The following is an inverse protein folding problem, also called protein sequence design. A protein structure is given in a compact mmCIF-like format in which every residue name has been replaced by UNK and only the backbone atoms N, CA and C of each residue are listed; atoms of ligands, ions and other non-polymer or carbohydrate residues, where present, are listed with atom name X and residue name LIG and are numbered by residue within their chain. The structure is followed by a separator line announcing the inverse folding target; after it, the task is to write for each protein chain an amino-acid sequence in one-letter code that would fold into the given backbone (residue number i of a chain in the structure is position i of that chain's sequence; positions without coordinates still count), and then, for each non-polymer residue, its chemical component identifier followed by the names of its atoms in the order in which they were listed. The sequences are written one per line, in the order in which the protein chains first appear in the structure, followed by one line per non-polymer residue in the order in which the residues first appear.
data_IF_102800863079
#
_entry.id   IF_102800863079
#
_cell.length_a   1.000
_cell.length_b   1.000
_cell.length_c   1.000
_cell.angle_alpha   90.00
_cell.angle_beta   90.00
_cell.angle_gamma   90.00
#
_symmetry.space_group_name_H-M   'P 1'
#
loop_
_entity.id
_entity.type
_entity.pdbx_description
1 polymer ?
#
# COMPACT_ATOMS: atom_id res chain seq x y z
N UNK A 1 -8.56 1.87 21.27
CA UNK A 1 -7.84 1.22 20.77
C UNK A 1 -7.92 1.57 19.15
N UNK A 2 -6.68 2.13 18.98
CA UNK A 2 -6.15 2.82 17.42
C UNK A 2 -6.30 1.80 16.41
N UNK A 3 -6.92 1.80 15.26
CA UNK A 3 -6.99 0.54 14.05
C UNK A 3 -6.95 1.49 12.96
N UNK A 4 -6.96 -0.14 11.89
CA UNK A 4 -6.74 0.63 10.61
C UNK A 4 -7.75 2.20 10.26
N UNK A 5 -8.84 1.69 10.56
CA UNK A 5 -9.92 2.09 10.80
C UNK A 5 -10.34 4.04 10.76
N UNK A 6 -9.20 3.88 11.76
CA UNK A 6 -9.25 5.77 11.91
C UNK A 6 -8.75 6.35 10.90
N UNK A 7 -7.85 5.69 10.29
CA UNK A 7 -7.26 6.58 9.13
C UNK A 7 -7.66 6.61 7.89
N UNK A 8 -7.95 7.98 7.30
CA UNK A 8 -8.43 8.18 5.63
C UNK A 8 -6.91 8.32 4.90
N UNK A 9 -7.15 7.94 3.93
CA UNK A 9 -6.06 8.41 2.75
C UNK A 9 -6.26 9.05 1.26
N UNK A 10 -5.71 9.44 0.76
CA UNK A 10 -6.22 10.15 -0.80
C UNK A 10 -5.95 9.16 -1.68
N UNK A 11 -6.88 8.93 -2.39
CA UNK A 11 -6.77 8.10 -3.79
C UNK A 11 -5.69 8.48 -4.96
N UNK A 12 -5.22 7.93 -5.58
CA UNK A 12 -5.04 8.44 -6.94
C UNK A 12 -4.96 9.03 -7.83
N UNK A 13 -6.45 9.84 -7.19
CA UNK A 13 -7.21 11.08 -8.03
C UNK A 13 -7.42 11.58 -7.14
N UNK A 14 -6.81 11.81 -5.88
CA UNK A 14 -7.18 12.79 -4.78
C UNK A 14 -8.44 13.44 -4.20
N UNK A 15 -9.29 12.60 -4.26
CA UNK A 15 -10.48 11.96 -3.43
C UNK A 15 -10.01 11.43 -2.17
N UNK A 16 -10.29 11.83 -1.06
CA UNK A 16 -10.28 11.16 0.10
C UNK A 16 -11.05 10.13 0.54
N UNK A 17 -10.47 9.13 0.59
CA UNK A 17 -11.06 7.41 1.07
C UNK A 17 -10.85 7.17 2.40
N UNK A 18 -11.93 6.83 3.45
CA UNK A 18 -11.74 6.31 4.67
C UNK A 18 -11.13 4.93 5.15
N UNK A 19 -10.37 4.10 5.62
CA UNK A 19 -9.97 2.75 5.83
C UNK A 19 -11.25 2.19 6.44
N UNK A 20 -11.84 2.83 7.07
CA UNK A 20 -13.18 2.10 7.30
C UNK A 20 -14.20 1.48 6.66
N UNK A 21 -13.76 2.10 5.28
CA UNK A 21 -14.87 1.17 4.12
C UNK A 21 -14.27 0.03 4.05
N UNK A 22 -13.14 -0.70 3.95
CA UNK A 22 -12.84 -1.82 4.50
C UNK A 22 -12.86 -3.01 5.40
N UNK A 23 -13.76 -2.04 6.01
CA UNK A 23 -14.12 -3.02 7.68
C UNK A 23 -14.73 -3.94 7.13
N UNK A 24 -14.19 -5.71 8.16
CA UNK A 24 -14.65 -6.77 7.86
C UNK A 24 -14.10 -7.76 6.75
N UNK A 25 -12.70 -7.04 5.56
CA UNK A 25 -12.36 -7.11 4.86
C UNK A 25 -10.44 -7.53 5.61
N UNK A 26 -10.17 -8.36 4.89
CA UNK A 26 -8.61 -8.42 5.35
C UNK A 26 -8.12 -7.28 4.50
N UNK A 27 -6.91 -6.72 4.58
CA UNK A 27 -5.94 -5.86 3.95
C UNK A 27 -4.73 -6.44 3.84
N UNK A 28 -4.33 -6.45 2.44
CA UNK A 28 -2.71 -6.20 2.22
C UNK A 28 -2.39 -5.12 2.12
N UNK A 29 -1.85 -3.85 2.36
CA UNK A 29 -0.98 -2.81 2.17
C UNK A 29 0.31 -2.63 1.70
N UNK A 30 0.91 -2.62 0.81
CA UNK A 30 2.24 -2.49 0.15
C UNK A 30 2.05 -1.18 -0.40
N UNK A 31 3.83 -0.85 0.28
CA UNK A 31 4.25 0.49 -0.67
C UNK A 31 4.85 0.08 -2.03
N UNK A 32 4.35 0.31 -3.23
CA UNK A 32 4.68 0.28 -4.28
C UNK A 32 5.96 0.98 -5.02
N UNK A 33 6.61 0.52 -6.39
CA UNK A 33 7.22 0.92 -6.99
C UNK A 33 6.98 0.64 -8.43
N UNK A 34 7.16 1.28 -9.15
CA UNK A 34 7.23 1.06 -11.19
C UNK A 34 8.79 0.69 -11.45
N UNK A 35 9.28 1.30 -11.08
CA UNK A 35 10.70 0.92 -11.64
C UNK A 35 12.07 0.65 -10.12
N UNK A 36 11.82 -0.81 -10.32
CA UNK A 36 12.41 -1.50 -8.93
C UNK A 36 12.65 -3.00 -9.19
N UNK A 37 13.47 -3.64 -8.90
CA UNK A 37 13.80 -4.93 -9.24
C UNK A 37 12.64 -6.14 -8.75
N UNK A 38 12.02 -5.24 -8.32
CA UNK A 38 10.84 -6.20 -7.78
C UNK A 38 9.32 -5.56 -8.23
N UNK A 39 9.33 -5.17 -8.92
CA UNK A 39 8.11 -4.17 -9.89
C UNK A 39 7.45 -5.71 -10.28
N UNK A 40 8.11 -6.56 -10.74
CA UNK A 40 7.15 -7.73 -11.61
C UNK A 40 6.21 -8.67 -10.11
N UNK A 41 6.66 -8.10 -9.19
CA UNK A 41 5.20 -8.20 -7.70
C UNK A 41 3.81 -7.67 -7.99
N UNK A 42 3.89 -7.30 -8.79
CA UNK A 42 2.43 -6.49 -9.25
C UNK A 42 1.76 -7.49 -10.24
N UNK A 43 1.97 -8.31 -10.70
CA UNK A 43 1.50 -9.77 -11.31
C UNK A 43 1.22 -10.26 -10.14
N UNK A 44 2.01 -10.73 -9.02
CA UNK A 44 1.70 -11.85 -8.07
C UNK A 44 0.80 -11.16 -6.94
N UNK A 45 1.02 -9.73 -7.14
CA UNK A 45 -0.27 -8.94 -6.18
C UNK A 45 -1.85 -8.95 -6.51
N UNK A 46 -1.94 -8.90 -8.04
CA UNK A 46 -2.92 -8.79 -8.88
C UNK A 46 -3.62 -10.04 -9.18
N UNK A 47 -2.77 -11.44 -9.40
CA UNK A 47 -3.17 -12.91 -9.04
C UNK A 47 -3.89 -13.29 -7.22
N UNK A 48 -3.25 -12.44 -7.00
CA UNK A 48 -3.46 -12.76 -5.43
C UNK A 48 -4.63 -12.03 -5.26
N UNK A 49 -5.16 -11.17 -5.67
CA UNK A 49 -6.11 -9.95 -5.73
C UNK A 49 -7.65 -10.57 -6.10
N UNK A 50 -7.34 -10.88 -7.43
CA UNK A 50 -8.49 -11.49 -8.66
C UNK A 50 -8.96 -13.30 -7.66
N UNK A 51 -7.79 -13.89 -7.18
CA UNK A 51 -7.87 -14.93 -6.21
C UNK A 51 -8.71 -14.83 -5.50
N UNK A 52 -8.80 -13.49 -4.61
CA UNK A 52 -9.15 -13.90 -3.25
C UNK A 52 -10.46 -12.64 -3.14
N UNK A 53 -10.20 -11.58 -3.35
CA UNK A 53 -11.14 -10.32 -4.27
C UNK A 53 -12.57 -10.61 -2.94
N UNK A 54 -13.47 -12.11 -3.83
CA UNK A 54 -14.45 -12.36 -3.72
C UNK A 54 -14.47 -13.02 -2.30
N UNK A 55 -13.40 -13.55 -1.88
CA UNK A 55 -13.43 -13.69 -0.78
C UNK A 55 -12.86 -13.02 0.37
N UNK A 56 -12.98 -11.50 0.26
CA UNK A 56 -12.59 -10.67 0.98
C UNK A 56 -11.28 -9.74 1.40
N UNK A 57 -10.38 -10.45 0.66
CA UNK A 57 -9.11 -9.52 0.33
C UNK A 57 -9.04 -8.44 -0.19
N UNK A 58 -8.54 -7.70 0.21
CA UNK A 58 -8.14 -5.90 -0.63
C UNK A 58 -7.01 -5.89 -0.31
N UNK A 59 -5.97 -5.70 -1.80
CA UNK A 59 -5.06 -5.34 -1.93
C UNK A 59 -4.52 -3.59 -2.08
N UNK A 60 -4.06 -2.92 -1.11
CA UNK A 60 -4.05 -1.46 -1.08
C UNK A 60 -2.75 -1.06 -1.35
N UNK A 61 -1.75 -0.40 -2.51
CA UNK A 61 -0.81 0.01 -3.12
C UNK A 61 -0.77 1.63 -2.68
N UNK A 62 0.02 2.13 -2.12
CA UNK A 62 0.76 2.95 -1.99
C UNK A 62 2.30 3.41 -2.70
N UNK A 63 2.13 4.30 -3.82
CA UNK A 63 2.97 4.60 -4.33
C UNK A 63 3.94 5.37 -3.53
N UNK A 64 5.22 4.83 -4.08
CA UNK A 64 6.54 5.90 -2.98
C UNK A 64 7.71 5.96 -3.63
N UNK A 65 8.41 7.23 -3.36
CA UNK A 65 9.86 7.18 -4.35
C UNK A 65 10.98 7.60 -3.34
N UNK A 66 10.53 7.17 -1.92
CA UNK A 66 12.12 7.01 -0.98
C UNK A 66 12.79 6.07 -1.71
N UNK A 67 12.50 5.22 -2.07
CA UNK A 67 13.55 4.32 -2.18
C UNK A 67 13.94 3.92 -4.26
N UNK A 68 15.66 4.03 -4.06
CA UNK A 68 16.15 4.04 -5.60
C UNK A 68 15.55 5.27 -6.74
N UNK A 69 14.68 6.17 -6.20
CA UNK A 69 13.95 7.01 -6.56
C UNK A 69 12.80 6.18 -7.75
N UNK A 70 12.55 5.17 -7.57
CA UNK A 70 11.83 4.23 -8.66
C UNK A 70 10.19 4.73 -8.95
N UNK A 71 9.95 6.05 -8.10
CA UNK A 71 8.15 6.73 -8.47
C UNK A 71 8.35 7.53 -8.77
N UNK A 72 9.08 8.48 -9.33
CA UNK A 72 8.98 9.73 -10.25
C UNK A 72 7.81 10.22 -10.77
N UNK A 73 7.17 9.61 -11.41
CA UNK A 73 6.15 9.71 -12.13
C UNK A 73 4.88 10.65 -11.48
N UNK A 74 3.75 11.33 -11.96
CA UNK A 74 2.88 11.45 -11.27
C UNK A 74 1.65 10.38 -11.32
N UNK A 75 0.60 10.38 -10.24
CA UNK A 75 -0.29 9.31 -10.07
C UNK A 75 -0.99 8.65 -11.62
N UNK A 76 -1.14 9.42 -12.82
CA UNK A 76 -2.19 8.84 -13.80
C UNK A 76 -0.54 8.18 -14.46
N UNK A 77 0.76 8.85 -14.77
CA UNK A 77 1.57 7.86 -14.67
C UNK A 77 1.73 6.49 -14.27
N UNK A 78 1.64 6.59 -12.96
CA UNK A 78 1.68 5.21 -12.15
C UNK A 78 0.67 4.50 -12.65
N UNK A 79 -0.60 4.85 -12.51
CA UNK A 79 -1.88 4.11 -12.90
C UNK A 79 -1.71 3.70 -14.01
N UNK A 80 -1.14 4.23 -15.22
CA UNK A 80 -1.03 3.73 -16.77
C UNK A 80 -0.21 2.63 -16.67
N UNK A 81 0.96 2.66 -15.92
CA UNK A 81 2.45 2.06 -16.39
C UNK A 81 1.92 0.58 -15.52
N UNK A 82 1.07 0.82 -14.39
CA UNK A 82 0.54 -0.55 -13.60
C UNK A 82 -0.57 -1.52 -14.37
N UNK A 83 -1.27 -0.50 -14.76
CA UNK A 83 -2.51 -1.36 -15.96
C UNK A 83 -1.85 -1.76 -17.17
N UNK A 84 -1.14 -0.85 -18.29
CA UNK A 84 -0.96 -1.38 -19.08
C UNK A 84 0.39 -2.97 -18.88
N UNK A 85 1.17 -2.38 -18.27
CA UNK A 85 2.36 -3.68 -17.94
C UNK A 85 1.41 -4.87 -16.91
N UNK A 86 1.04 -4.91 -16.06
CA UNK A 86 0.52 -5.94 -15.02
C UNK A 86 -1.01 -5.93 -15.22
N UNK A 87 -1.82 -5.20 -15.49
CA UNK A 87 -3.59 -5.76 -15.38
C UNK A 87 -3.47 -5.18 -14.08
N UNK A 88 -3.26 -4.12 -13.56
CA UNK A 88 -3.61 -4.46 -12.32
C UNK A 88 -5.23 -3.48 -11.44
N UNK A 89 -5.89 -4.06 -11.20
CA UNK A 89 -7.55 -3.55 -10.78
C UNK A 89 -7.46 -3.25 -9.36
N UNK A 90 -6.50 -3.30 -8.44
CA UNK A 90 -6.90 -3.50 -7.13
C UNK A 90 -6.26 -1.42 -6.43
N UNK A 91 -6.57 -0.94 -5.32
CA UNK A 91 -6.87 0.20 -5.48
C UNK A 91 -5.53 0.59 -5.42
N UNK A 92 -4.75 1.72 -6.32
CA UNK A 92 -3.51 2.54 -6.08
C UNK A 92 -4.02 3.71 -5.55
N UNK A 93 -3.26 4.19 -4.15
CA UNK A 93 -3.47 5.69 -3.70
C UNK A 93 -2.66 6.65 -4.01
N UNK A 94 -2.44 7.55 -3.38
CA UNK A 94 -1.93 8.81 -3.92
C UNK A 94 -0.35 8.16 -3.16
N UNK A 95 0.48 8.93 -4.20
CA UNK A 95 1.67 8.95 -3.49
C UNK A 95 1.98 9.56 -2.29
N UNK A 96 2.90 8.50 -1.71
CA UNK A 96 3.22 8.63 -0.21
C UNK A 96 4.70 8.64 0.76
N UNK A 97 5.02 9.29 1.31
CA UNK A 97 6.01 9.05 2.30
C UNK A 97 6.01 8.19 3.18
N UNK A 98 6.48 7.10 3.58
CA UNK A 98 6.45 6.35 4.26
C UNK A 98 7.57 5.79 5.60
N UNK A 99 8.35 6.99 5.34
CA UNK A 99 9.53 7.10 6.37
C UNK A 99 9.70 8.53 6.54
N UNK A 100 10.73 9.01 7.77
CA UNK A 100 11.07 10.42 7.96
C UNK A 100 9.99 11.21 8.52
N UNK A 101 9.97 12.74 8.06
CA UNK A 101 9.19 13.65 9.36
C UNK A 101 7.82 13.63 8.30
N UNK A 102 7.56 13.11 7.20
CA UNK A 102 6.42 13.55 6.11
C UNK A 102 5.92 11.97 6.45
N UNK A 103 6.03 11.36 6.84
CA UNK A 103 5.52 10.31 6.94
C UNK A 103 4.10 9.91 7.17
N UNK A 104 3.14 9.24 5.70
CA UNK A 104 1.32 9.31 6.18
C UNK A 104 1.63 8.68 7.05
N UNK A 105 0.28 9.61 7.72
CA UNK A 105 0.14 9.16 9.17
C UNK A 105 -0.38 7.26 9.21
N UNK A 106 -1.30 6.92 8.44
CA UNK A 106 -0.94 5.32 8.25
C UNK A 106 -0.11 4.46 8.25
N UNK A 107 0.97 4.73 7.49
CA UNK A 107 2.71 4.33 7.96
C UNK A 107 3.49 4.50 8.93
N UNK A 108 2.93 5.31 9.64
CA UNK A 108 3.47 5.59 10.86
C UNK A 108 2.98 4.87 11.99
N UNK A 109 1.68 4.36 11.76
CA UNK A 109 0.57 3.30 12.87
C UNK A 109 1.09 1.92 12.07
N UNK A 110 1.28 1.34 11.04
CA UNK A 110 1.92 0.43 10.37
C UNK A 110 3.39 -0.39 10.73
N UNK A 111 3.99 0.47 10.99
CA UNK A 111 5.64 0.49 11.30
C UNK A 111 5.31 0.37 13.05
N UNK A 112 4.57 0.53 13.33
CA UNK A 112 4.70 0.79 15.34
C UNK A 112 3.88 -0.70 15.52
N UNK A 113 2.92 -1.11 15.22
CA UNK A 113 1.93 -2.63 15.51
C UNK A 113 3.38 -3.15 15.15
N UNK A 114 3.66 -3.40 13.42
CA UNK A 114 4.21 -4.46 12.84
C UNK A 114 5.84 -4.36 12.57
N UNK A 115 6.42 -4.18 14.09
CA UNK A 115 8.02 -4.03 14.28
C UNK A 115 8.99 -5.04 13.32
N UNK A 116 10.19 -4.01 12.36
CA UNK A 116 10.67 -5.14 11.99
C UNK A 116 11.49 -5.89 12.59
N UNK A 117 12.91 -6.59 12.67
CA UNK A 117 13.99 -6.91 12.71
C UNK A 117 14.57 -5.86 13.98
N UNK A 118 14.75 -6.38 15.41
CA UNK A 118 15.31 -5.68 16.43
C UNK A 118 14.53 -4.41 16.43
N UNK A 119 13.04 -4.44 16.34
CA UNK A 119 12.32 -3.49 16.45
C UNK A 119 12.22 -2.21 15.81
N UNK A 120 12.65 -2.37 14.91
CA UNK A 120 12.97 -1.66 13.68
C UNK A 120 11.66 -0.90 13.00
N UNK A 121 11.19 0.10 13.20
CA UNK A 121 9.79 0.81 12.58
C UNK A 121 10.35 1.27 11.14
N UNK A 122 11.35 1.52 10.18
CA UNK A 122 11.62 1.48 9.19
C UNK A 122 11.47 0.63 8.01
N UNK A 123 10.74 0.92 7.07
CA UNK A 123 10.66 0.17 5.93
C UNK A 123 11.80 0.28 5.06
N UNK A 124 12.32 -0.49 4.76
CA UNK A 124 13.56 -0.88 4.61
C UNK A 124 13.52 -0.92 2.32
N UNK A 125 12.31 -0.88 2.12
CA UNK A 125 12.67 -0.96 0.77
C UNK A 125 11.18 -1.16 0.21
N UNK A 126 11.12 -1.22 -1.35
CA UNK A 126 10.00 -0.87 -2.03
C UNK A 126 9.07 -2.46 -1.47
N UNK A 127 7.68 -2.58 -1.94
CA UNK A 127 7.12 -3.70 -1.81
C UNK A 127 7.23 -4.16 -0.30
N UNK A 128 7.38 -3.86 0.28
CA UNK A 128 7.31 -4.10 2.04
C UNK A 128 5.74 -4.55 2.26
N UNK A 129 5.08 -5.17 2.85
CA UNK A 129 3.84 -5.71 3.23
C UNK A 129 3.09 -5.63 4.40
N UNK A 130 2.28 -5.06 4.98
CA UNK A 130 1.64 -5.21 5.93
C UNK A 130 0.49 -5.77 5.81
N UNK A 131 -0.18 -6.88 6.60
CA UNK A 131 -1.49 -7.94 6.43
C UNK A 131 -2.40 -7.38 7.56
N UNK A 132 -3.25 -6.62 7.44
CA UNK A 132 -4.34 -6.15 8.49
C UNK A 132 -5.42 -7.43 8.61
N UNK A 133 -5.94 -7.84 9.32
CA UNK A 133 -7.16 -8.67 9.96
C UNK A 133 -8.44 -7.81 9.47
N UNK A 134 -9.57 -8.49 9.54
CA UNK A 134 -11.08 -8.37 9.52
C UNK A 134 -11.43 -7.38 10.82
N UNK A 135 -10.32 -7.57 11.52
CA UNK A 135 -10.99 -6.65 12.47
C UNK A 135 -10.03 -5.04 12.87
N UNK A 136 -9.27 -4.98 11.56
CA UNK A 136 -8.18 -3.42 11.77
C UNK A 136 -7.13 -3.67 12.09
N UNK A 137 -6.57 -4.95 12.64
CA UNK A 137 -5.33 -5.15 13.62
C UNK A 137 -4.40 -5.48 12.31
N UNK A 138 -2.98 -4.68 12.80
CA UNK A 138 -1.87 -5.63 11.59
C UNK A 138 -1.12 -6.67 12.21
#
# INVERSE_FOLDING_TARGET
MTTIYDYKVKTNRGVEKSMADYKGKVMLIVNTASKCIFTDQYKELQDLHLKYKDSGLEILGFPCNQFGSGEKGTNEDIESFCQINYGVTFQLFDKVEVNGPNTAPIFDYLKKEAKGLLGSEQIKWNFTKFLVDRNGRV
#
